data_IF_323501560949
#
_entry.id   IF_323501560949
#
_cell.length_a   1.000
_cell.length_b   1.000
_cell.length_c   1.000
_cell.angle_alpha   90.00
_cell.angle_beta   90.00
_cell.angle_gamma   90.00
#
_symmetry.space_group_name_H-M   'P 1'
#
loop_
_entity.id
_entity.type
_entity.pdbx_description
1 polymer ?
#
# COMPACT_ATOMS: atom_id res chain seq x y z
N UNK A 1 41.10 -12.11 42.09
CA UNK A 1 39.79 -12.62 41.28
C UNK A 1 38.70 -11.64 42.04
N UNK A 2 38.51 -10.64 42.83
CA UNK A 2 37.42 -9.56 42.89
C UNK A 2 37.69 -8.90 41.87
N UNK A 3 38.34 -7.84 41.67
CA UNK A 3 38.88 -6.91 40.49
C UNK A 3 38.52 -6.83 39.35
N UNK A 4 39.04 -8.37 38.63
CA UNK A 4 38.62 -8.84 37.66
C UNK A 4 37.40 -8.93 36.92
N UNK A 5 36.37 -8.87 37.99
CA UNK A 5 34.69 -9.55 37.77
C UNK A 5 34.00 -8.30 37.96
N UNK A 6 34.57 -7.10 38.83
CA UNK A 6 34.61 -5.56 38.84
C UNK A 6 34.62 -4.76 37.49
N UNK A 7 35.75 -5.36 36.69
CA UNK A 7 35.99 -4.46 35.09
C UNK A 7 35.10 -5.20 34.09
N UNK A 8 35.09 -6.67 34.62
CA UNK A 8 34.11 -7.20 33.01
C UNK A 8 32.59 -6.76 33.34
N UNK A 9 32.20 -6.39 34.60
CA UNK A 9 30.83 -5.92 34.69
C UNK A 9 30.21 -4.56 34.52
N UNK A 10 31.52 -3.54 34.56
CA UNK A 10 31.74 -2.54 33.77
C UNK A 10 31.40 -2.13 32.37
N UNK A 11 32.42 -3.14 31.61
CA UNK A 11 32.97 -2.95 30.48
C UNK A 11 31.27 -3.76 29.92
N UNK A 12 30.98 -4.66 30.36
CA UNK A 12 29.82 -4.88 30.00
C UNK A 12 28.41 -3.52 30.34
N UNK A 13 28.32 -2.98 31.43
CA UNK A 13 26.81 -1.72 31.00
C UNK A 13 27.74 -0.92 30.39
N UNK A 14 29.05 -0.57 30.23
CA UNK A 14 29.17 0.88 28.98
C UNK A 14 28.68 0.15 27.84
N UNK A 15 29.21 -1.29 27.33
CA UNK A 15 28.49 -1.36 26.05
C UNK A 15 26.69 -1.85 26.02
N UNK A 16 26.48 -2.38 26.89
CA UNK A 16 24.79 -2.40 27.21
C UNK A 16 24.38 -0.85 26.87
N UNK A 17 24.94 0.25 27.64
CA UNK A 17 24.59 1.81 27.43
C UNK A 17 25.05 2.33 26.39
N UNK A 18 26.36 1.93 25.86
CA UNK A 18 26.46 2.16 24.33
C UNK A 18 25.42 2.00 23.31
N UNK A 19 25.20 0.14 23.41
CA UNK A 19 24.32 -0.18 22.41
C UNK A 19 22.71 0.42 22.35
N UNK A 20 22.66 0.41 23.78
CA UNK A 20 21.14 1.26 24.14
C UNK A 20 20.72 2.31 23.71
N UNK A 21 22.29 3.74 23.58
CA UNK A 21 22.47 4.85 23.10
C UNK A 21 21.89 4.69 21.43
N UNK A 22 23.06 3.57 21.03
CA UNK A 22 23.06 3.95 18.95
C UNK A 22 21.57 3.53 18.90
N UNK A 23 20.67 2.59 19.82
CA UNK A 23 19.54 1.94 19.31
C UNK A 23 18.35 3.20 19.60
N UNK A 24 18.55 3.96 20.84
CA UNK A 24 17.50 5.39 21.30
C UNK A 24 17.65 6.33 20.16
N UNK A 25 19.30 6.48 20.19
CA UNK A 25 18.94 8.13 19.25
C UNK A 25 18.38 7.96 18.20
N UNK A 26 18.48 6.81 17.14
CA UNK A 26 17.43 6.56 16.07
C UNK A 26 16.01 7.10 16.03
N UNK A 27 15.69 6.39 17.07
CA UNK A 27 14.38 5.99 17.26
C UNK A 27 13.52 7.49 17.69
N UNK A 28 14.10 7.96 18.59
CA UNK A 28 13.81 9.37 19.12
C UNK A 28 13.71 10.36 17.86
N UNK A 29 14.60 10.24 17.34
CA UNK A 29 14.86 11.07 16.01
C UNK A 29 13.54 10.82 14.90
N UNK A 30 12.88 10.24 14.73
CA UNK A 30 12.09 9.57 14.25
C UNK A 30 10.66 10.22 14.77
N UNK A 31 10.47 10.45 15.99
CA UNK A 31 9.58 10.78 16.55
C UNK A 31 9.36 12.15 16.23
N UNK A 32 7.93 12.49 16.62
CA UNK A 32 7.15 13.55 16.23
C UNK A 32 6.05 13.87 17.28
N UNK A 33 5.67 15.00 17.72
CA UNK A 33 4.74 15.39 18.87
C UNK A 33 4.13 16.66 18.10
N UNK A 34 2.94 16.62 17.80
CA UNK A 34 2.46 17.60 16.61
C UNK A 34 1.03 17.32 17.16
N UNK A 35 0.40 18.92 16.69
CA UNK A 35 -0.95 18.26 16.39
C UNK A 35 -1.67 18.26 15.12
N UNK A 36 -2.45 17.05 15.02
CA UNK A 36 -2.99 16.32 14.47
C UNK A 36 -3.47 17.03 13.04
N UNK A 37 -4.29 18.36 13.43
CA UNK A 37 -4.69 19.22 12.59
C UNK A 37 -3.70 20.48 12.23
N UNK A 38 -2.99 20.60 10.67
CA UNK A 38 -2.62 21.58 10.62
C UNK A 38 -3.37 22.49 9.72
N UNK A 39 -2.88 24.41 9.67
CA UNK A 39 -3.53 24.78 8.33
C UNK A 39 -2.91 24.58 7.38
N UNK A 40 -3.87 24.70 6.20
CA UNK A 40 -3.71 24.47 5.19
C UNK A 40 -3.06 25.36 4.54
N UNK A 41 -1.71 25.80 3.66
CA UNK A 41 -0.30 26.33 3.02
C UNK A 41 -0.13 26.20 1.58
N UNK A 42 -0.41 27.83 0.51
CA UNK A 42 -0.28 27.27 -0.79
C UNK A 42 1.58 27.31 -1.08
N UNK A 43 1.99 26.81 0.41
CA UNK A 43 3.44 26.14 0.24
C UNK A 43 3.99 25.09 -0.88
N UNK A 44 3.15 24.33 -0.83
CA UNK A 44 3.41 23.33 -2.33
C UNK A 44 2.87 23.48 -3.64
N UNK A 45 2.49 24.64 -3.65
CA UNK A 45 2.69 25.07 -5.01
C UNK A 45 4.07 25.78 -5.74
N UNK A 46 4.94 26.15 -4.66
CA UNK A 46 6.36 26.33 -4.93
C UNK A 46 7.26 25.04 -4.83
N UNK A 47 7.05 24.08 -4.55
CA UNK A 47 7.82 23.24 -4.72
C UNK A 47 8.15 22.52 -6.16
N UNK A 48 9.61 22.40 -5.89
CA UNK A 48 9.58 22.04 -7.58
C UNK A 48 9.38 20.36 -7.38
N UNK A 49 8.74 20.39 -8.86
CA UNK A 49 8.25 18.27 -9.04
C UNK A 49 9.31 18.00 -10.12
N UNK A 50 9.90 16.51 -9.52
CA UNK A 50 10.82 15.56 -10.36
C UNK A 50 10.21 15.23 -10.98
N UNK A 51 11.08 15.59 -12.91
CA UNK A 51 10.17 15.03 -13.70
C UNK A 51 10.41 13.30 -13.17
N UNK A 52 9.17 12.42 -14.27
CA UNK A 52 8.93 10.87 -13.75
C UNK A 52 9.71 10.59 -15.18
N UNK A 53 10.53 11.04 -15.84
CA UNK A 53 10.88 10.18 -16.82
C UNK A 53 10.03 9.31 -17.74
N UNK A 54 10.14 8.08 -17.91
CA UNK A 54 9.68 7.01 -18.43
C UNK A 54 8.22 6.24 -16.98
N UNK A 55 8.08 6.70 -16.03
CA UNK A 55 7.97 6.26 -15.24
C UNK A 55 5.78 6.80 -15.54
N UNK A 56 5.31 5.57 -15.14
CA UNK A 56 3.75 5.56 -15.56
C UNK A 56 3.48 6.37 -13.94
N UNK A 57 2.26 7.69 -14.21
CA UNK A 57 1.36 8.02 -13.27
C UNK A 57 -0.24 7.50 -12.85
N UNK A 58 -0.29 7.24 -12.12
CA UNK A 58 -1.82 6.42 -11.86
C UNK A 58 -2.36 6.79 -10.32
N UNK A 59 -3.42 6.32 -10.31
CA UNK A 59 -3.78 6.25 -8.83
C UNK A 59 -4.43 4.53 -8.62
N UNK A 60 -4.80 4.52 -6.98
CA UNK A 60 -5.44 2.86 -7.01
C UNK A 60 -6.74 4.12 -6.82
N UNK A 61 -7.98 3.40 -7.00
CA UNK A 61 -9.46 3.29 -6.99
C UNK A 61 -10.15 2.24 -5.39
N UNK A 62 -10.80 3.12 -4.53
CA UNK A 62 -11.49 1.66 -3.75
C UNK A 62 -12.62 2.11 -3.45
N UNK A 63 -13.87 1.51 -4.24
CA UNK A 63 -14.97 1.68 -3.77
C UNK A 63 -15.37 1.75 -2.67
N UNK A 64 -15.24 0.72 -1.38
CA UNK A 64 -15.44 0.31 -0.63
C UNK A 64 -15.04 1.59 0.14
N UNK A 65 -13.84 2.44 -0.03
CA UNK A 65 -13.41 3.77 1.07
C UNK A 65 -14.30 4.67 0.51
N UNK A 66 -14.54 4.97 -1.06
CA UNK A 66 -15.87 5.90 -1.64
C UNK A 66 -17.12 5.64 -0.76
N UNK A 67 -17.71 4.86 -0.42
CA UNK A 67 -18.81 4.23 0.49
C UNK A 67 -18.79 4.57 1.77
N UNK A 68 -17.26 4.42 2.36
CA UNK A 68 -17.36 4.91 4.00
C UNK A 68 -17.32 5.82 3.99
N UNK A 69 -16.50 7.15 3.20
CA UNK A 69 -16.27 8.35 2.79
C UNK A 69 -17.90 8.81 2.42
N UNK A 70 -19.16 8.58 2.10
CA UNK A 70 -20.49 8.59 1.69
C UNK A 70 -20.48 9.54 0.41
N UNK A 71 -19.53 9.51 -0.41
CA UNK A 71 -19.32 9.72 -1.87
C UNK A 71 -20.51 8.71 -2.44
N UNK A 72 -20.57 9.24 -3.68
CA UNK A 72 -21.00 8.51 -4.66
C UNK A 72 -19.86 7.82 -5.72
N UNK A 73 -19.97 6.29 -5.83
CA UNK A 73 -18.71 5.78 -6.65
C UNK A 73 -18.76 6.35 -8.50
N UNK A 74 -19.98 6.08 -8.88
CA UNK A 74 -19.70 6.27 -10.12
C UNK A 74 -19.46 7.88 -10.38
N UNK A 75 -20.03 8.93 -9.87
CA UNK A 75 -19.64 10.27 -10.15
C UNK A 75 -17.94 10.32 -9.17
N UNK A 76 -17.52 9.74 -8.26
CA UNK A 76 -16.34 10.11 -7.72
C UNK A 76 -15.19 9.39 -9.07
N UNK A 77 -15.45 7.76 -9.18
CA UNK A 77 -14.42 7.70 -10.43
C UNK A 77 -14.75 7.98 -11.55
N UNK A 78 -15.73 8.45 -12.24
CA UNK A 78 -16.10 9.20 -13.66
C UNK A 78 -14.84 10.67 -13.25
N UNK A 79 -15.39 11.25 -12.10
CA UNK A 79 -14.17 12.60 -12.20
C UNK A 79 -13.02 12.35 -12.01
N UNK A 80 -12.62 11.15 -11.60
CA UNK A 80 -10.78 10.72 -11.25
C UNK A 80 -10.54 10.37 -12.51
N UNK A 81 -11.20 9.95 -13.27
CA UNK A 81 -10.82 9.47 -14.80
C UNK A 81 -10.23 10.65 -16.20
N UNK A 82 -10.93 12.05 -15.54
CA UNK A 82 -10.49 13.12 -16.57
C UNK A 82 -9.31 13.66 -16.16
N UNK A 83 -8.44 13.18 -15.38
CA UNK A 83 -7.07 13.53 -14.72
C UNK A 83 -6.47 12.93 -15.76
N UNK A 84 -5.40 13.60 -16.45
CA UNK A 84 -4.43 12.72 -17.31
C UNK A 84 -3.43 11.86 -17.25
N UNK A 85 -3.74 11.21 -15.50
CA UNK A 85 -2.55 9.74 -15.75
C UNK A 85 -2.85 8.67 -16.71
N UNK A 86 -2.25 7.92 -16.74
CA UNK A 86 -1.57 6.50 -17.45
C UNK A 86 -2.63 5.13 -16.92
N UNK A 87 -2.26 4.86 -15.64
CA UNK A 87 -2.51 3.61 -14.89
C UNK A 87 -3.39 3.71 -13.83
N UNK A 88 -4.92 2.91 -14.06
CA UNK A 88 -5.34 2.67 -12.30
C UNK A 88 -5.11 1.42 -11.96
N UNK A 89 -5.21 0.77 -10.81
CA UNK A 89 -5.11 -0.16 -9.56
C UNK A 89 -6.89 -0.38 -9.47
N UNK A 90 -7.62 -1.36 -9.55
CA UNK A 90 -8.88 -1.91 -9.65
C UNK A 90 -8.82 -2.94 -8.74
N UNK A 91 -10.12 -3.43 -8.14
CA UNK A 91 -9.77 -4.28 -6.81
C UNK A 91 -11.18 -5.25 -7.46
N UNK A 92 -10.97 -6.49 -7.06
CA UNK A 92 -12.06 -7.68 -6.99
C UNK A 92 -11.99 -7.69 -5.82
N UNK A 93 -13.36 -7.87 -5.07
CA UNK A 93 -13.86 -7.78 -4.05
C UNK A 93 -14.46 -8.81 -3.54
N UNK A 94 -14.05 -9.61 -2.85
CA UNK A 94 -14.47 -11.10 -3.18
C UNK A 94 -16.25 -11.29 -2.57
N UNK A 95 -15.73 -10.88 -1.10
CA UNK A 95 -17.40 -10.68 -0.50
C UNK A 95 -18.67 -9.79 -1.08
N UNK A 96 -17.73 -8.78 -2.08
CA UNK A 96 -19.18 -7.96 -2.69
C UNK A 96 -19.31 -8.52 -4.08
N UNK A 97 -18.40 -9.46 -4.41
CA UNK A 97 -18.62 -10.40 -5.96
C UNK A 97 -19.59 -11.75 -5.25
N UNK A 98 -19.47 -12.48 -4.24
CA UNK A 98 -20.05 -13.56 -4.34
C UNK A 98 -20.70 -13.35 -2.54
N UNK A 99 -21.82 -12.48 -2.57
CA UNK A 99 -22.60 -12.12 -1.18
C UNK A 99 -23.30 -13.38 -0.20
N UNK A 100 -23.62 -14.22 -1.20
CA UNK A 100 -23.97 -15.80 -1.04
C UNK A 100 -23.67 -16.90 -2.06
N UNK A 101 -23.91 -17.88 -1.53
CA UNK A 101 -23.06 -19.18 -1.94
C UNK A 101 -23.56 -19.23 -3.21
N UNK A 102 -22.68 -19.78 -4.46
CA UNK A 102 -23.44 -19.82 -6.10
C UNK A 102 -23.92 -18.41 -6.68
N UNK A 103 -24.00 -17.18 -5.74
CA UNK A 103 -24.52 -16.20 -6.16
C UNK A 103 -22.86 -15.03 -6.91
N UNK A 104 -23.34 -14.62 -7.99
CA UNK A 104 -22.03 -13.54 -8.63
C UNK A 104 -22.30 -12.50 -9.35
N UNK A 105 -21.79 -11.71 -8.52
CA UNK A 105 -22.25 -10.21 -9.32
C UNK A 105 -20.79 -9.78 -10.22
N UNK A 106 -20.94 -9.35 -11.13
CA UNK A 106 -19.59 -8.58 -11.73
C UNK A 106 -19.85 -7.21 -12.30
N UNK A 107 -21.17 -6.55 -12.06
CA UNK A 107 -21.77 -5.59 -13.15
C UNK A 107 -20.72 -4.27 -12.18
N UNK A 108 -20.62 -4.39 -11.16
CA UNK A 108 -19.83 -3.11 -10.46
C UNK A 108 -18.00 -3.10 -11.31
N UNK A 109 -17.70 -4.00 -10.75
CA UNK A 109 -16.41 -4.03 -11.51
C UNK A 109 -16.19 -4.29 -13.55
N UNK A 110 -17.08 -4.58 -14.13
CA UNK A 110 -17.37 -4.31 -15.58
C UNK A 110 -17.57 -3.13 -15.69
N UNK A 111 -18.37 -2.21 -14.78
CA UNK A 111 -18.90 -0.86 -15.09
C UNK A 111 -17.39 0.11 -14.88
N UNK A 112 -16.55 -0.68 -14.12
CA UNK A 112 -15.12 0.32 -13.58
C UNK A 112 -14.12 0.30 -13.98
N UNK A 113 -14.57 -1.08 -15.00
CA UNK A 113 -13.48 -1.52 -16.37
C UNK A 113 -13.57 -0.89 -17.47
N UNK A 114 -15.27 -0.97 -17.79
CA UNK A 114 -15.57 -0.14 -18.85
C UNK A 114 -15.26 1.38 -18.98
N UNK A 115 -15.39 2.35 -18.11
CA UNK A 115 -15.31 3.37 -17.76
C UNK A 115 -13.65 4.06 -17.70
N UNK A 116 -13.00 2.58 -16.98
CA UNK A 116 -11.35 2.90 -17.22
C UNK A 116 -11.08 3.23 -18.43
N UNK A 117 -11.13 1.95 -19.70
CA UNK A 117 -10.51 1.97 -21.03
C UNK A 117 -11.40 2.89 -21.74
N UNK A 118 -12.63 3.35 -21.61
CA UNK A 118 -13.22 4.30 -22.62
C UNK A 118 -12.37 5.57 -22.07
N UNK A 119 -11.83 6.11 -20.90
CA UNK A 119 -10.99 7.21 -20.37
C UNK A 119 -9.90 6.67 -21.02
N UNK A 120 -9.28 5.72 -21.82
CA UNK A 120 -7.83 5.23 -21.99
C UNK A 120 -7.01 5.32 -20.92
N UNK A 121 -7.35 4.53 -20.06
CA UNK A 121 -6.21 4.31 -18.47
C UNK A 121 -6.03 2.65 -19.01
N UNK A 122 -4.66 2.49 -19.10
CA UNK A 122 -4.10 0.94 -18.83
C UNK A 122 -4.67 0.58 -16.98
N UNK A 123 -4.62 -0.77 -16.72
CA UNK A 123 -5.43 -1.03 -15.47
C UNK A 123 -5.05 -2.38 -14.93
N UNK A 124 -4.79 -2.43 -13.89
CA UNK A 124 -3.72 -3.16 -12.62
C UNK A 124 -5.12 -3.80 -11.74
N UNK A 125 -5.33 -4.78 -12.35
CA UNK A 125 -6.26 -5.85 -11.76
C UNK A 125 -6.38 -6.53 -10.36
N UNK A 126 -6.57 -6.20 -9.50
CA UNK A 126 -6.27 -7.01 -8.03
C UNK A 126 -7.21 -8.04 -7.96
N UNK A 127 -6.83 -9.10 -8.50
CA UNK A 127 -7.55 -10.48 -8.41
C UNK A 127 -8.04 -11.54 -6.84
N UNK A 128 -6.91 -11.10 -6.04
CA UNK A 128 -6.99 -11.39 -4.97
C UNK A 128 -7.56 -11.53 -4.25
N UNK A 129 -8.18 -13.18 -3.93
CA UNK A 129 -9.72 -12.95 -3.13
C UNK A 129 -9.63 -12.69 -1.36
N UNK A 130 -8.48 -12.55 -1.01
CA UNK A 130 -8.49 -12.61 0.65
C UNK A 130 -8.28 -11.19 0.98
N UNK A 131 -7.30 -10.24 0.79
CA UNK A 131 -6.82 -9.11 1.10
C UNK A 131 -6.94 -8.83 -0.17
N UNK A 132 -7.46 -7.57 -0.54
CA UNK A 132 -7.64 -6.80 -1.40
C UNK A 132 -7.22 -5.03 -1.07
N UNK A 133 -7.01 -4.91 -1.55
CA UNK A 133 -6.07 -2.99 -1.28
C UNK A 133 -7.51 -2.02 -0.95
N UNK A 134 -8.03 -2.26 0.37
CA UNK A 134 -9.03 -1.24 1.39
C UNK A 134 -8.83 -1.51 2.50
N UNK A 135 -9.40 -0.80 3.06
CA UNK A 135 -9.61 -0.93 4.42
C UNK A 135 -11.34 -0.63 4.72
N UNK A 136 -11.53 -2.71 5.42
CA UNK A 136 -10.79 -2.93 5.93
C UNK A 136 -10.13 -4.17 4.80
N UNK A 137 -9.04 -4.86 5.09
CA UNK A 137 -8.24 -5.39 3.91
C UNK A 137 -8.56 -7.54 3.66
N UNK A 138 -9.56 -7.43 4.58
CA UNK A 138 -10.28 -9.01 4.43
C UNK A 138 -11.49 -8.87 3.88
N UNK A 139 -11.39 -9.67 2.88
CA UNK A 139 -12.74 -9.79 1.68
C UNK A 139 -13.20 -11.17 1.25
N UNK A 140 -12.77 -11.63 2.53
CA UNK A 140 -13.79 -13.38 2.28
C UNK A 140 -15.18 -13.10 2.78
N UNK A 141 -15.85 -13.91 1.75
CA UNK A 141 -17.35 -13.97 2.20
C UNK A 141 -17.45 -14.58 3.39
N UNK A 142 -18.78 -14.24 4.06
CA UNK A 142 -19.06 -14.92 5.30
C UNK A 142 -19.22 -16.10 5.63
N UNK A 143 -20.07 -16.73 4.31
CA UNK A 143 -20.48 -18.05 4.41
C UNK A 143 -19.69 -19.02 3.47
N UNK A 144 -18.44 -18.56 3.43
CA UNK A 144 -16.79 -19.36 3.28
C UNK A 144 -16.15 -19.12 4.71
N UNK A 145 -16.33 -19.09 5.56
CA UNK A 145 -16.04 -19.17 7.02
C UNK A 145 -17.24 -19.35 7.91
N UNK A 146 -16.45 -21.12 7.63
CA UNK A 146 -17.17 -21.63 9.29
C UNK A 146 -17.15 -20.93 10.46
N UNK A 147 -15.76 -19.82 10.88
CA UNK A 147 -15.80 -19.59 12.39
C UNK A 147 -14.90 -18.51 12.00
N UNK A 148 -14.22 -17.27 12.89
CA UNK A 148 -13.31 -16.58 12.51
C UNK A 148 -12.34 -16.79 13.11
N UNK A 149 -10.96 -16.56 11.83
CA UNK A 149 -9.76 -17.09 12.88
C UNK A 149 -9.45 -16.80 14.22
N UNK A 150 -8.58 -17.79 14.56
CA UNK A 150 -7.70 -17.09 16.13
C UNK A 150 -6.82 -15.93 15.42
N UNK A 151 -6.67 -15.03 16.39
CA UNK A 151 -5.51 -14.17 16.45
C UNK A 151 -3.91 -14.93 16.25
N UNK A 152 -3.18 -13.95 15.09
CA UNK A 152 -2.38 -15.00 15.24
C UNK A 152 -2.03 -15.86 13.98
N UNK A 153 -3.39 -16.55 13.47
CA UNK A 153 -3.54 -17.56 12.26
C UNK A 153 -2.72 -17.39 11.64
N UNK A 154 -1.97 -18.11 11.00
CA UNK A 154 -0.87 -18.02 9.38
C UNK A 154 -1.96 -19.37 8.79
N UNK A 155 -2.37 -18.56 7.77
CA UNK A 155 -3.63 -19.14 6.84
C UNK A 155 -3.09 -20.44 5.72
N UNK A 156 -3.28 -21.53 5.41
CA UNK A 156 -2.09 -22.86 5.23
C UNK A 156 -3.65 -23.66 4.19
N UNK A 157 -3.08 -23.69 2.83
CA UNK A 157 -3.55 -24.14 2.32
C UNK A 157 -4.33 -25.72 2.44
N UNK A 158 -3.63 -26.13 3.34
CA UNK A 158 -3.68 -28.21 3.54
C UNK A 158 -4.79 -27.49 5.78
N UNK A 159 -4.80 -26.47 6.05
CA UNK A 159 -5.45 -26.06 7.01
C UNK A 159 -6.74 -25.73 6.98
N UNK A 160 -6.94 -24.88 5.60
CA UNK A 160 -8.26 -24.34 5.16
C UNK A 160 -8.69 -24.88 3.69
N UNK A 161 -8.58 -26.37 3.63
CA UNK A 161 -8.73 -26.22 1.84
C UNK A 161 -10.21 -25.74 1.47
N UNK A 162 -11.33 -25.98 2.14
CA UNK A 162 -12.41 -24.94 2.03
C UNK A 162 -12.41 -23.76 1.66
N UNK A 163 -11.51 -22.65 1.90
CA UNK A 163 -10.74 -21.73 1.79
C UNK A 163 -10.26 -21.63 0.57
N UNK A 164 -9.08 -22.26 0.69
CA UNK A 164 -8.16 -22.34 -0.85
C UNK A 164 -8.51 -22.67 -2.10
N UNK A 165 -9.32 -23.70 -2.11
CA UNK A 165 -9.96 -24.28 -3.44
C UNK A 165 -10.83 -22.76 -3.74
N UNK A 166 -11.63 -22.57 -3.15
CA UNK A 166 -12.64 -21.81 -3.78
C UNK A 166 -11.87 -20.52 -4.02
N UNK A 167 -10.85 -20.10 -3.29
CA UNK A 167 -10.01 -18.78 -3.63
C UNK A 167 -9.66 -18.73 -5.15
N UNK A 168 -8.62 -19.63 -5.34
CA UNK A 168 -8.40 -20.28 -6.68
C UNK A 168 -9.03 -20.52 -7.66
N UNK A 169 -10.57 -20.89 -7.11
CA UNK A 169 -11.58 -20.75 -8.28
C UNK A 169 -11.96 -19.26 -8.40
N UNK A 170 -12.18 -18.38 -7.86
CA UNK A 170 -12.00 -16.99 -7.85
C UNK A 170 -11.35 -16.37 -8.31
N UNK A 171 -10.44 -16.99 -8.45
CA UNK A 171 -9.19 -16.05 -9.78
C UNK A 171 -9.19 -16.39 -10.67
N UNK A 172 -9.59 -17.74 -10.92
CA UNK A 172 -9.91 -18.69 -12.34
C UNK A 172 -10.87 -17.88 -13.32
N UNK A 173 -11.71 -17.31 -12.22
CA UNK A 173 -13.40 -17.24 -12.86
C UNK A 173 -12.80 -15.80 -13.46
N UNK A 174 -12.05 -14.74 -12.57
CA UNK A 174 -12.06 -13.70 -13.20
C UNK A 174 -11.19 -13.11 -14.36
N UNK A 175 -9.99 -14.25 -13.99
CA UNK A 175 -9.12 -14.19 -15.40
C UNK A 175 -9.73 -14.72 -16.30
N UNK A 176 -10.44 -15.56 -16.16
CA UNK A 176 -11.22 -16.28 -17.53
C UNK A 176 -12.11 -14.67 -18.02
N UNK A 177 -12.59 -14.43 -17.17
CA UNK A 177 -13.59 -13.62 -17.86
C UNK A 177 -13.11 -12.40 -18.13
N UNK A 178 -11.97 -11.99 -17.90
CA UNK A 178 -11.56 -10.14 -18.51
C UNK A 178 -9.73 -10.61 -18.61
N UNK A 179 -9.33 -11.49 -19.35
CA UNK A 179 -8.23 -11.73 -20.11
C UNK A 179 -8.43 -11.23 -21.37
N UNK A 180 -9.27 -11.29 -22.16
CA UNK A 180 -9.50 -10.70 -23.17
C UNK A 180 -9.36 -9.00 -23.34
N UNK A 181 -9.59 -8.44 -22.45
CA UNK A 181 -9.91 -6.79 -22.06
C UNK A 181 -8.49 -6.53 -22.13
N UNK A 182 -8.11 -5.49 -23.13
CA UNK A 182 -7.10 -5.05 -23.85
C UNK A 182 -6.66 -3.99 -22.27
N UNK A 183 -7.41 -3.23 -22.16
CA UNK A 183 -6.77 -2.13 -20.83
C UNK A 183 -6.29 -2.74 -19.57
N UNK A 184 -6.67 -4.18 -19.41
CA UNK A 184 -5.88 -4.93 -18.51
C UNK A 184 -4.11 -4.98 -18.79
N UNK A 185 -3.35 -4.66 -17.72
CA UNK A 185 -1.73 -4.90 -18.07
C UNK A 185 -1.13 -5.61 -17.59
N UNK A 186 -1.92 -5.65 -16.63
CA UNK A 186 -1.37 -6.73 -15.32
C UNK A 186 -2.64 -7.43 -14.32
N UNK A 187 -1.71 -8.55 -13.62
CA UNK A 187 -2.87 -8.95 -12.47
C UNK A 187 -2.42 -8.96 -11.29
N UNK A 188 -2.98 -8.32 -9.94
CA UNK A 188 -2.22 -8.71 -8.61
C UNK A 188 -3.16 -9.33 -8.32
N UNK A 189 -2.22 -10.18 -7.26
CA UNK A 189 -2.66 -11.13 -6.52
C UNK A 189 -2.24 -10.64 -4.94
N UNK A 190 -3.67 -10.76 -4.08
CA UNK A 190 -3.17 -10.31 -2.80
C UNK A 190 -3.32 -8.88 -3.09
N UNK A 191 -3.25 -8.36 -1.53
CA UNK A 191 -2.64 -7.13 -1.31
C UNK A 191 -1.79 -7.28 0.52
N UNK A 192 -0.48 -7.11 0.30
CA UNK A 192 0.43 -7.44 1.25
C UNK A 192 0.38 -8.72 1.78
N UNK A 193 0.34 -9.65 1.08
CA UNK A 193 -0.12 -10.89 1.30
C UNK A 193 -0.07 -11.41 2.41
N UNK A 194 1.47 -11.74 3.07
CA UNK A 194 1.98 -12.50 4.29
C UNK A 194 2.13 -11.30 4.88
N UNK A 195 2.15 -9.89 5.22
CA UNK A 195 2.00 -9.08 6.00
C UNK A 195 0.43 -9.13 7.14
N UNK A 196 0.70 -9.30 8.32
CA UNK A 196 -0.66 -9.32 9.13
C UNK A 196 -1.32 -8.00 8.97
N UNK A 197 -2.83 -8.28 8.88
CA UNK A 197 -3.45 -7.40 8.62
C UNK A 197 -3.49 -6.63 9.75
N UNK A 198 -3.37 -5.15 9.18
CA UNK A 198 -3.06 -3.79 10.03
C UNK A 198 -3.40 -4.12 11.46
N UNK A 199 -3.99 -2.95 11.64
CA UNK A 199 -5.03 -2.59 13.34
C UNK A 199 -6.09 -3.98 13.75
N UNK A 200 -6.79 -4.41 12.52
CA UNK A 200 -8.01 -4.91 12.48
C UNK A 200 -7.60 -6.49 12.79
N UNK A 201 -6.74 -7.69 12.35
CA UNK A 201 -6.29 -8.80 13.10
C UNK A 201 -4.79 -8.89 12.57
N UNK A 202 -4.47 -10.04 13.36
CA UNK A 202 -3.54 -10.12 13.24
C UNK A 202 -3.02 -11.45 12.36
N UNK A 203 -3.99 -11.94 11.46
CA UNK A 203 -3.90 -13.01 10.20
C UNK A 203 -3.19 -12.58 9.29
N UNK A 204 -2.88 -13.40 8.69
CA UNK A 204 -1.66 -13.69 7.46
C UNK A 204 -1.64 -14.69 6.65
N UNK A 205 -1.56 -14.75 5.41
CA UNK A 205 -1.62 -15.54 4.71
C UNK A 205 -0.41 -16.68 4.75
N UNK A 206 -0.23 -17.84 4.44
CA UNK A 206 1.16 -18.29 4.48
C UNK A 206 1.43 -18.40 3.26
N UNK A 207 2.40 -18.55 3.19
CA UNK A 207 3.44 -18.01 0.97
C UNK A 207 3.19 -19.25 0.55
N UNK A 208 3.11 -20.76 1.03
CA UNK A 208 2.29 -21.47 -0.27
C UNK A 208 0.81 -20.97 -0.20
N UNK A 209 0.10 -20.77 0.25
CA UNK A 209 -1.53 -20.35 0.21
C UNK A 209 -1.42 -18.83 -1.57
N UNK A 210 -0.50 -18.13 -0.90
CA UNK A 210 0.03 -17.28 -2.04
C UNK A 210 0.40 -17.54 -3.53
N UNK A 211 1.08 -19.15 -3.10
CA UNK A 211 2.00 -19.67 -4.34
C UNK A 211 1.04 -20.53 -5.19
N UNK A 212 -0.12 -21.00 -4.72
CA UNK A 212 -1.34 -21.56 -5.25
C UNK A 212 -2.23 -20.62 -6.11
N UNK A 213 -2.60 -19.36 -5.71
CA UNK A 213 -3.17 -18.17 -6.20
C UNK A 213 -2.21 -18.15 -7.59
N UNK A 214 -0.61 -17.47 -7.55
CA UNK A 214 -0.12 -17.11 -8.12
C UNK A 214 0.06 -18.48 -9.22
N UNK A 215 -0.37 -19.48 -9.08
CA UNK A 215 -0.01 -20.46 -9.81
C UNK A 215 -1.37 -20.98 -11.09
N UNK A 216 -2.44 -20.88 -10.32
CA UNK A 216 -3.76 -20.92 -10.67
C UNK A 216 -3.77 -19.56 -11.73
N UNK A 217 -3.57 -18.59 -11.24
CA UNK A 217 -3.65 -17.48 -11.99
C UNK A 217 -2.88 -17.39 -13.25
N UNK A 218 -1.45 -18.03 -13.03
CA UNK A 218 -0.79 -17.94 -14.39
C UNK A 218 -1.44 -19.40 -15.24
N UNK A 219 -1.50 -19.86 -14.57
CA UNK A 219 -2.58 -21.10 -15.56
C UNK A 219 -4.08 -20.64 -16.47
N UNK A 220 -4.11 -19.68 -16.20
CA UNK A 220 -5.36 -19.06 -16.40
C UNK A 220 -5.09 -17.73 -17.69
N UNK A 221 -4.04 -17.14 -17.23
CA UNK A 221 -3.69 -16.29 -18.38
C UNK A 221 -2.08 -15.88 -17.95
N UNK A 222 -0.87 -17.04 -19.09
CA UNK A 222 0.19 -16.98 -19.14
C UNK A 222 0.70 -15.82 -20.04
N UNK A 223 0.17 -14.95 -20.14
CA UNK A 223 0.98 -14.06 -21.13
C UNK A 223 0.89 -12.86 -20.12
N UNK A 224 -0.17 -12.03 -19.37
CA UNK A 224 0.00 -10.58 -18.38
C UNK A 224 0.87 -11.33 -17.32
N UNK A 225 1.41 -10.04 -17.50
CA UNK A 225 2.63 -10.31 -15.64
C UNK A 225 1.88 -10.20 -14.42
N UNK A 226 2.21 -10.55 -13.44
CA UNK A 226 1.47 -11.01 -12.11
C UNK A 226 2.46 -9.92 -11.56
N UNK A 227 1.91 -9.28 -10.81
CA UNK A 227 2.05 -8.03 -9.74
C UNK A 227 1.68 -8.54 -8.27
N UNK A 228 2.37 -8.34 -7.39
CA UNK A 228 2.34 -8.34 -6.22
C UNK A 228 3.35 -7.17 -5.39
N UNK A 229 2.82 -6.36 -4.45
CA UNK A 229 2.94 -5.25 -4.04
C UNK A 229 3.47 -5.61 -1.74
N UNK A 230 3.86 -5.11 -1.21
CA UNK A 230 4.41 -5.02 0.17
C UNK A 230 4.73 -3.75 0.40
N UNK A 231 4.74 -4.27 2.25
CA UNK A 231 4.97 -2.63 2.78
C UNK A 231 6.43 -2.50 3.13
N UNK A 232 7.19 -1.15 2.79
CA UNK A 232 8.43 -0.59 3.11
C UNK A 232 8.27 0.05 3.96
N UNK A 233 8.62 -0.55 5.58
CA UNK A 233 8.76 0.17 6.47
C UNK A 233 9.77 0.96 6.23
N UNK A 234 9.63 2.84 6.74
CA UNK A 234 10.39 4.09 6.60
C UNK A 234 10.92 4.28 8.24
N UNK A 235 10.41 3.45 9.54
CA UNK A 235 10.79 3.63 10.89
C UNK A 235 11.64 2.02 11.10
N UNK A 236 12.41 2.35 11.63
CA UNK A 236 13.24 1.28 12.62
C UNK A 236 12.00 0.89 13.30
N UNK A 237 11.58 1.54 13.81
CA UNK A 237 10.90 0.77 14.94
C UNK A 237 9.49 -0.13 14.15
N UNK A 238 9.20 0.51 13.16
CA UNK A 238 8.28 -0.34 12.08
C UNK A 238 8.75 -1.30 11.84
N UNK A 239 10.15 -1.33 11.18
CA UNK A 239 11.13 -2.39 11.05
C UNK A 239 11.21 -3.46 11.40
N UNK A 240 11.46 -3.53 13.13
CA UNK A 240 11.48 -4.26 13.71
C UNK A 240 10.29 -5.22 14.27
N UNK A 241 9.07 -4.08 14.06
CA UNK A 241 8.09 -4.79 14.60
C UNK A 241 7.59 -6.03 12.97
N UNK A 242 7.56 -5.62 11.63
CA UNK A 242 7.59 -6.59 10.68
C UNK A 242 8.34 -7.50 10.55
N UNK A 243 9.31 -7.04 10.75
CA UNK A 243 10.74 -8.70 10.91
C UNK A 243 10.02 -10.09 12.05
N UNK A 244 9.83 -8.54 13.17
CA UNK A 244 9.31 -9.93 14.53
C UNK A 244 8.31 -10.89 14.07
N UNK A 245 7.01 -9.89 13.18
CA UNK A 245 5.82 -10.30 13.17
C UNK A 245 5.93 -11.64 11.78
N UNK A 246 7.24 -11.57 10.92
CA UNK A 246 6.73 -12.07 9.90
C UNK A 246 8.82 -12.98 9.28
N UNK A 247 9.37 -13.52 10.54
CA UNK A 247 10.36 -13.54 10.69
C UNK A 247 10.58 -15.27 10.38
N UNK A 248 9.51 -16.01 10.15
CA UNK A 248 9.08 -17.53 9.85
C UNK A 248 8.82 -17.31 8.43
N UNK A 249 8.60 -16.38 7.69
CA UNK A 249 8.69 -17.00 6.15
C UNK A 249 8.45 -15.64 5.04
N UNK A 250 9.59 -14.58 5.99
CA UNK A 250 9.68 -13.24 5.21
C UNK A 250 8.28 -12.23 5.66
N UNK A 251 8.70 -11.35 4.53
CA UNK A 251 7.78 -10.30 4.42
C UNK A 251 7.17 -10.28 3.05
N UNK A 252 5.80 -9.37 3.12
CA UNK A 252 5.35 -9.48 1.58
C UNK A 252 6.27 -8.96 0.48
N UNK A 253 7.18 -7.96 0.64
CA UNK A 253 7.99 -7.52 -0.36
C UNK A 253 8.97 -9.11 -0.78
N UNK A 254 9.16 -9.58 0.42
CA UNK A 254 9.95 -10.73 0.13
C UNK A 254 9.54 -11.65 -0.95
N UNK A 255 8.68 -11.60 -0.71
CA UNK A 255 7.37 -13.01 -1.42
C UNK A 255 7.14 -12.50 -2.55
N UNK A 256 6.81 -10.95 -2.69
CA UNK A 256 6.85 -10.57 -4.07
C UNK A 256 7.99 -10.63 -4.88
N UNK A 257 9.24 -10.55 -4.39
CA UNK A 257 10.33 -10.86 -5.29
C UNK A 257 10.86 -11.58 -5.93
N UNK A 258 10.10 -13.20 -4.94
CA UNK A 258 10.16 -14.70 -5.37
C UNK A 258 8.92 -15.18 -6.66
N UNK A 259 8.39 -14.46 -6.36
CA UNK A 259 6.80 -14.82 -6.83
C UNK A 259 5.99 -13.91 -8.33
N UNK A 260 6.57 -12.42 -8.09
CA UNK A 260 5.92 -11.43 -9.05
C UNK A 260 6.84 -11.38 -10.27
N UNK A 261 6.64 -10.62 -10.97
CA UNK A 261 7.09 -10.19 -12.18
C UNK A 261 6.93 -8.61 -12.42
N UNK A 262 5.96 -8.20 -11.28
CA UNK A 262 6.14 -6.77 -11.34
C UNK A 262 6.25 -6.96 -9.66
N UNK A 263 7.12 -6.05 -8.85
CA UNK A 263 6.93 -5.72 -7.71
C UNK A 263 6.47 -4.59 -7.19
N UNK A 264 5.66 -3.79 -6.74
CA UNK A 264 5.11 -3.34 -5.77
C UNK A 264 5.23 -2.59 -4.63
N UNK A 265 6.20 -1.58 -4.15
CA UNK A 265 6.11 -0.91 -3.05
C UNK A 265 5.28 -0.09 -2.83
N UNK A 266 4.74 0.07 -1.29
CA UNK A 266 3.75 0.55 -0.29
C UNK A 266 5.13 1.60 0.67
N UNK A 267 4.55 2.98 0.01
CA UNK A 267 5.57 3.76 0.79
C UNK A 267 4.54 4.63 1.45
N UNK A 268 4.73 4.58 2.85
CA UNK A 268 4.02 5.31 3.72
C UNK A 268 4.99 6.30 4.48
N UNK A 269 5.52 7.47 4.85
CA UNK A 269 6.62 7.99 5.42
C UNK A 269 6.39 8.48 6.79
N UNK A 270 5.07 8.83 6.95
CA UNK A 270 4.74 9.43 8.10
C UNK A 270 3.22 8.43 8.71
N UNK A 271 3.39 7.99 9.99
CA UNK A 271 2.68 6.94 10.26
C UNK A 271 1.95 7.73 11.89
N UNK A 272 0.96 7.88 12.17
CA UNK A 272 0.25 8.53 13.03
C UNK A 272 0.10 7.19 14.01
N UNK A 273 0.70 7.22 15.19
CA UNK A 273 0.63 5.53 16.12
C UNK A 273 -0.27 6.10 17.61
N UNK A 274 -0.37 7.31 18.24
CA UNK A 274 -1.56 7.25 19.32
C UNK A 274 -1.57 8.56 19.38
N UNK A 275 -2.82 9.10 20.01
CA UNK A 275 -3.38 9.84 20.45
C UNK A 275 -2.43 10.27 22.01
N UNK A 276 -2.24 11.62 22.45
CA UNK A 276 -1.57 11.90 23.18
C UNK A 276 -1.73 13.13 23.87
N UNK A 277 -3.28 13.72 24.97
CA UNK A 277 -3.80 14.51 24.96
C UNK A 277 -4.20 15.40 23.55
N UNK A 278 -3.76 16.95 23.71
CA UNK A 278 -4.16 17.24 22.42
C UNK A 278 -3.36 17.48 20.96
N UNK A 279 -2.50 16.44 20.95
CA UNK A 279 -1.44 16.19 20.07
C UNK A 279 -1.36 14.70 19.46
N UNK A 280 -0.61 14.11 19.02
CA UNK A 280 -0.66 13.14 17.80
C UNK A 280 0.93 12.47 18.33
N UNK A 281 1.43 11.37 18.23
CA UNK A 281 2.41 11.20 18.25
C UNK A 281 2.80 10.33 16.59
N UNK A 282 4.05 10.73 15.80
CA UNK A 282 3.74 10.48 14.58
C UNK A 282 5.63 9.45 14.61
N UNK A 283 5.30 8.59 13.65
CA UNK A 283 6.78 8.63 13.13
C UNK A 283 6.63 8.74 12.05
N UNK A 284 8.05 9.57 11.69
CA UNK A 284 8.36 10.55 10.56
C UNK A 284 9.58 10.06 10.04
N UNK A 285 9.78 8.86 8.99
CA UNK A 285 11.14 8.43 8.31
C UNK A 285 11.11 8.98 7.41
N UNK A 286 10.51 10.28 6.65
CA UNK A 286 10.71 10.88 5.40
C UNK A 286 12.08 11.46 5.25
N UNK A 287 13.23 11.27 6.19
CA UNK A 287 14.43 11.85 5.83
C UNK A 287 15.65 11.06 6.34
N UNK A 288 15.56 9.75 6.02
CA UNK A 288 16.55 8.71 6.76
C UNK A 288 17.65 8.07 5.51
N UNK A 289 18.59 8.02 5.87
CA UNK A 289 20.03 7.69 4.68
C UNK A 289 19.84 6.18 4.17
N UNK A 290 19.45 5.62 5.47
CA UNK A 290 19.27 3.54 5.38
C UNK A 290 18.54 3.45 4.50
N UNK A 291 17.15 4.52 4.28
CA UNK A 291 16.13 3.67 3.13
C UNK A 291 16.76 3.67 1.90
N UNK A 292 17.65 5.03 1.71
CA UNK A 292 18.00 5.30 0.49
C UNK A 292 18.83 3.76 0.30
N UNK A 293 19.79 3.19 1.16
CA UNK A 293 19.99 1.90 0.96
C UNK A 293 19.73 0.67 0.69
N UNK A 294 17.99 0.80 1.42
CA UNK A 294 17.38 -0.49 1.30
C UNK A 294 16.54 -0.34 -0.52
N UNK A 295 16.47 0.70 -0.79
CA UNK A 295 16.05 1.12 -2.19
C UNK A 295 16.87 0.42 -3.25
N UNK A 296 18.59 0.55 -3.03
CA UNK A 296 19.10 0.38 -3.47
C UNK A 296 19.47 -1.14 -3.59
N UNK A 297 19.34 -1.68 -2.44
CA UNK A 297 19.25 -2.75 -2.88
C UNK A 297 17.82 -3.78 -3.32
N UNK A 298 16.61 -3.25 -2.83
CA UNK A 298 15.62 -3.65 -3.89
C UNK A 298 15.97 -3.54 -5.18
N UNK A 299 16.33 -2.39 -5.67
CA UNK A 299 16.16 -2.20 -6.96
C UNK A 299 17.38 -3.37 -7.58
N UNK A 300 18.68 -3.59 -6.90
CA UNK A 300 19.60 -4.41 -7.50
C UNK A 300 18.86 -5.92 -7.72
N UNK A 301 18.38 -6.14 -6.67
CA UNK A 301 17.51 -7.40 -6.36
C UNK A 301 16.46 -7.82 -7.70
N UNK A 302 15.54 -6.99 -7.73
CA UNK A 302 14.30 -6.67 -8.42
C UNK A 302 14.99 -6.66 -10.36
N UNK A 303 16.36 -5.92 -10.44
CA UNK A 303 16.88 -5.88 -11.52
C UNK A 303 17.46 -7.48 -12.21
N UNK A 304 18.32 -7.44 -10.86
CA UNK A 304 19.08 -8.86 -11.52
C UNK A 304 17.98 -10.36 -11.52
N UNK A 305 16.49 -10.39 -10.80
CA UNK A 305 15.62 -11.06 -11.49
C UNK A 305 14.53 -10.52 -12.47
N UNK A 306 15.10 -9.41 -13.36
CA UNK A 306 14.32 -8.86 -14.81
C UNK A 306 12.69 -9.21 -13.89
N UNK A 307 12.57 -8.45 -13.01
CA UNK A 307 11.15 -7.67 -12.26
C UNK A 307 11.13 -6.35 -12.60
N UNK A 308 10.10 -5.54 -12.76
CA UNK A 308 9.95 -4.18 -12.95
C UNK A 308 9.58 -4.35 -11.40
N UNK A 309 9.71 -2.35 -11.12
CA UNK A 309 9.46 -2.08 -9.88
C UNK A 309 8.65 -0.90 -9.79
N UNK A 310 7.68 -0.86 -9.06
CA UNK A 310 6.71 0.53 -9.02
C UNK A 310 6.38 0.81 -7.50
N UNK A 311 6.56 1.81 -7.07
CA UNK A 311 5.20 2.67 -5.94
C UNK A 311 3.70 1.64 -6.44
N UNK A 312 3.15 0.56 -6.16
CA UNK A 312 1.72 0.39 -5.78
C UNK A 312 1.26 1.68 -4.55
N UNK A 313 1.42 2.01 -3.52
CA UNK A 313 0.95 2.91 -2.93
C UNK A 313 1.98 3.74 -2.11
N UNK A 314 1.55 5.18 -3.13
CA UNK A 314 2.98 6.29 -2.28
C UNK A 314 1.83 6.96 -1.88
N UNK A 315 1.94 7.24 -0.75
CA UNK A 315 0.92 7.80 0.55
C UNK A 315 0.69 9.40 -0.19
N UNK A 316 -0.57 9.68 -0.28
CA UNK A 316 -1.39 10.57 -0.47
C UNK A 316 -2.27 11.07 -0.10
N UNK A 317 -2.85 10.73 1.22
CA UNK A 317 -3.92 10.85 1.74
C UNK A 317 -3.24 10.56 3.35
N UNK A 318 -4.17 11.07 4.24
CA UNK A 318 -3.51 11.02 5.64
C UNK A 318 -3.56 9.65 6.16
N UNK A 319 -2.72 9.59 7.50
CA UNK A 319 -2.67 8.25 7.57
C UNK A 319 -3.48 8.26 8.96
N UNK A 320 -3.73 9.25 10.05
CA UNK A 320 -4.80 9.73 10.72
C UNK A 320 -6.61 9.16 10.28
N UNK A 321 -7.30 8.42 11.13
CA UNK A 321 -8.45 8.05 11.04
C UNK A 321 -9.48 9.09 9.98
N UNK A 322 -9.41 8.91 8.17
CA UNK A 322 -10.18 9.80 7.64
C UNK A 322 -11.92 9.70 8.12
N UNK A 323 -12.04 10.20 8.60
CA UNK A 323 -13.88 10.11 9.08
C UNK A 323 -14.36 11.40 8.76
N UNK A 324 -15.92 11.16 8.70
CA UNK A 324 -16.51 12.12 8.39
C UNK A 324 -17.01 12.74 9.79
N UNK A 325 -17.20 14.14 9.59
CA UNK A 325 -16.61 15.11 8.78
C UNK A 325 -15.05 15.07 8.54
N UNK A 326 -15.05 15.17 7.24
CA UNK A 326 -13.03 15.85 7.07
C UNK A 326 -13.05 16.89 7.91
N UNK A 327 -11.91 17.13 8.37
CA UNK A 327 -11.52 18.26 9.20
C UNK A 327 -11.62 19.48 8.11
N UNK A 328 -11.84 20.55 9.35
CA UNK A 328 -12.44 21.51 8.47
C UNK A 328 -12.06 22.34 7.18
N UNK A 329 -12.58 23.16 6.52
CA UNK A 329 -11.75 23.72 5.18
C UNK A 329 -10.46 24.12 6.08
N UNK A 330 -9.26 24.92 5.14
CA UNK A 330 -8.27 25.54 5.84
C UNK A 330 -7.23 24.81 6.15
N UNK A 331 -7.84 23.70 7.34
CA UNK A 331 -7.11 22.66 7.52
C UNK A 331 -6.52 21.17 7.13
N UNK A 332 -5.47 20.59 7.40
CA UNK A 332 -4.61 19.46 6.41
C UNK A 332 -4.51 18.69 8.10
N UNK A 333 -4.18 16.78 7.67
CA UNK A 333 -3.57 16.39 8.89
C UNK A 333 -2.45 16.07 8.62
N UNK A 334 -1.58 16.47 9.59
CA UNK A 334 0.01 16.22 9.66
C UNK A 334 0.53 15.27 9.13
N UNK A 335 0.29 13.91 9.04
CA UNK A 335 0.91 12.91 7.97
C UNK A 335 0.95 12.95 7.15
N UNK A 336 -0.01 13.87 6.07
CA UNK A 336 -0.05 14.04 4.86
C UNK A 336 -1.06 15.10 4.41
N UNK A 337 -0.10 16.14 4.01
CA UNK A 337 -1.06 17.79 3.61
C UNK A 337 -0.89 17.84 2.29
N UNK A 338 -1.17 18.70 1.38
CA UNK A 338 -0.46 18.99 0.24
C UNK A 338 0.75 18.63 -0.33
N UNK A 339 1.36 19.00 0.31
CA UNK A 339 2.69 19.42 0.17
C UNK A 339 3.77 18.01 0.38
N UNK A 340 3.28 16.80 1.45
CA UNK A 340 3.80 15.54 1.40
C UNK A 340 3.23 15.03 0.06
N UNK A 341 2.08 15.11 -0.85
CA UNK A 341 2.02 14.72 -1.69
C UNK A 341 2.63 14.40 -3.08
N UNK A 342 3.95 15.89 -3.22
CA UNK A 342 4.42 16.17 -3.68
C UNK A 342 5.84 15.86 -3.45
N UNK A 343 5.85 15.99 -2.22
CA UNK A 343 7.91 14.78 -1.95
C UNK A 343 7.59 14.00 -1.13
N UNK A 344 6.61 13.15 -1.05
CA UNK A 344 6.62 11.91 -1.47
C UNK A 344 6.86 11.15 -3.15
N UNK A 345 6.08 11.76 -3.44
CA UNK A 345 6.42 11.81 -5.10
C UNK A 345 7.80 12.14 -5.79
N UNK A 346 7.89 13.20 -4.97
CA UNK A 346 9.65 13.34 -5.92
C UNK A 346 10.59 12.77 -5.05
N UNK A 347 10.27 11.86 -3.98
CA UNK A 347 11.17 11.46 -3.48
C UNK A 347 11.84 9.84 -3.89
N UNK A 348 10.62 9.19 -4.17
CA UNK A 348 10.38 8.15 -5.36
C UNK A 348 11.26 8.29 -6.14
N UNK A 349 10.60 9.49 -6.99
CA UNK A 349 11.55 9.60 -8.27
C UNK A 349 13.30 9.99 -8.03
N UNK A 350 13.79 10.61 -7.38
CA UNK A 350 14.96 10.84 -6.95
C UNK A 350 15.72 9.70 -6.36
N UNK A 351 14.53 9.00 -5.97
CA UNK A 351 15.02 7.59 -5.83
C UNK A 351 16.03 6.66 -7.08
N UNK A 352 14.89 6.65 -8.08
CA UNK A 352 14.46 6.20 -9.11
C UNK A 352 15.29 6.34 -10.23
N UNK A 353 15.66 7.66 -10.53
CA UNK A 353 16.91 8.05 -11.23
C UNK A 353 17.89 7.73 -11.37
N UNK A 354 18.67 7.52 -10.23
CA UNK A 354 20.02 7.02 -10.02
C UNK A 354 20.08 5.54 -9.79
N UNK A 355 19.16 4.72 -10.16
CA UNK A 355 19.53 3.32 -10.13
C UNK A 355 18.75 3.31 -11.58
N UNK A 356 17.35 2.63 -11.31
CA UNK A 356 16.30 1.99 -12.91
C UNK A 356 15.25 3.02 -12.62
N UNK A 357 14.53 3.43 -13.81
CA UNK A 357 13.11 4.16 -13.31
C UNK A 357 12.06 3.21 -13.16
N UNK A 358 11.51 3.79 -12.20
CA UNK A 358 9.68 3.22 -11.95
C UNK A 358 9.36 2.76 -12.87
N UNK A 359 8.62 1.24 -13.08
CA UNK A 359 7.51 1.25 -14.21
C UNK A 359 6.28 2.14 -13.60
N UNK A 360 5.84 2.29 -12.47
CA UNK A 360 4.74 3.47 -12.11
C UNK A 360 4.71 3.85 -10.94
N UNK A 361 3.90 5.33 -10.53
CA UNK A 361 4.07 5.08 -9.27
C UNK A 361 2.39 5.62 -9.12
N UNK A 362 1.56 5.01 -8.48
CA UNK A 362 0.54 5.16 -8.29
C UNK A 362 0.16 5.85 -6.80
N UNK A 363 -0.49 6.87 -6.77
CA UNK A 363 -0.68 7.50 -5.76
C UNK A 363 -2.07 6.85 -4.74
N UNK A 364 -1.99 6.70 -3.52
CA UNK A 364 -2.88 6.56 -2.25
C UNK A 364 -3.42 7.25 -1.93
N UNK A 365 -4.97 7.72 -2.02
CA UNK A 365 -5.83 8.72 -1.74
C UNK A 365 -6.57 9.55 -2.08
N UNK A 366 -6.83 8.97 -3.47
CA UNK A 366 -7.77 9.50 -4.51
C UNK A 366 -9.18 9.73 -3.44
N UNK A 367 -9.68 9.47 -3.28
CA UNK A 367 -11.54 9.39 -2.70
C UNK A 367 -10.88 10.42 -1.58
N UNK A 368 -9.85 10.20 -0.54
CA UNK A 368 -9.96 11.45 0.10
C UNK A 368 -9.47 12.84 -0.47
N UNK A 369 -9.22 12.92 -1.75
CA UNK A 369 -9.32 14.50 -2.28
C UNK A 369 -10.66 14.49 -2.58
N UNK A 370 -11.71 13.72 -3.04
CA UNK A 370 -12.85 13.98 -3.54
C UNK A 370 -13.31 14.26 -2.51
N UNK A 371 -13.40 13.87 -1.36
CA UNK A 371 -14.32 14.61 -0.03
C UNK A 371 -13.67 15.38 0.52
N UNK A 372 -12.40 15.89 0.14
CA UNK A 372 -11.70 17.44 0.46
C UNK A 372 -12.80 18.35 -1.03
N UNK A 373 -12.64 18.17 -1.76
CA UNK A 373 -13.43 18.41 -3.13
C UNK A 373 -14.84 19.17 -2.29
N UNK A 374 -15.30 17.85 -2.30
CA UNK A 374 -17.03 18.16 -1.81
C UNK A 374 -16.90 19.55 -0.67
N UNK A 375 -16.05 19.49 0.20
CA UNK A 375 -15.63 20.48 1.13
C UNK A 375 -15.44 21.50 0.82
N UNK A 376 -14.80 22.05 -0.46
CA UNK A 376 -14.44 22.98 -0.66
C UNK A 376 -13.05 22.88 -0.60
N UNK A 377 -12.25 22.14 -0.12
CA UNK A 377 -10.67 22.06 -0.70
C UNK A 377 -10.27 21.11 -1.61
N UNK A 378 -9.67 22.02 -2.73
CA UNK A 378 -8.74 21.27 -4.07
C UNK A 378 -7.82 20.89 -3.90
N UNK A 379 -7.10 21.59 -3.02
CA UNK A 379 -5.48 21.90 -2.48
C UNK A 379 -4.58 20.15 -2.82
N UNK A 380 -5.51 19.35 -2.54
CA UNK A 380 -4.92 18.08 -2.54
C UNK A 380 -4.80 17.43 -4.16
N UNK A 381 -6.05 17.67 -4.56
CA UNK A 381 -6.14 17.72 -6.32
C UNK A 381 -5.62 18.45 -7.46
N UNK A 382 -5.14 19.33 -6.81
CA UNK A 382 -4.36 20.60 -7.40
C UNK A 382 -2.78 20.42 -7.45
N UNK A 383 -2.52 19.34 -6.15
CA UNK A 383 -1.13 19.11 -5.88
C UNK A 383 -1.00 17.91 -6.95
N UNK A 384 -1.97 17.01 -6.86
CA UNK A 384 -2.13 15.90 -8.10
C UNK A 384 -1.47 16.62 -9.29
N UNK A 385 -3.02 17.28 -10.18
CA UNK A 385 -2.84 17.91 -10.95
C UNK A 385 -1.57 18.50 -11.62
N UNK A 386 -0.78 19.08 -10.47
CA UNK A 386 0.35 20.03 -11.18
C UNK A 386 1.71 18.87 -10.83
N UNK A 387 1.25 18.12 -10.87
CA UNK A 387 2.55 16.37 -10.49
C UNK A 387 2.24 16.11 -11.77
N UNK A 388 0.98 15.90 -12.69
CA UNK A 388 0.40 15.55 -13.68
C UNK A 388 1.28 16.24 -14.70
N UNK A 389 1.07 17.50 -14.85
CA UNK A 389 1.48 18.47 -15.38
C UNK A 389 2.39 19.01 -15.36
N UNK A 390 3.52 18.28 -14.86
CA UNK A 390 5.11 19.04 -14.62
C UNK A 390 6.21 18.12 -14.50
N UNK A 391 5.84 16.81 -14.72
CA UNK A 391 6.29 15.84 -14.27
C UNK A 391 7.02 14.67 -15.51
#
# INVERSE_FOLDING_TARGET
MKRTQKASRRALRTIALSAASILTIPLLSEVRLKQATQPLTDKWQRLPIVPRGSTQLGISYRPPQVEALGLDARTTLQTLLTYPYHLIRLGAYWNRMEPAQGIFYTDELDWQIDAAEQAGKQIILCVGPLKTFSYPEFFVPSHRLARPFPEHTRIKPSAYPSLSTPATEFITRLVERYKHRQGIVAWQVEHEAVDPLGVEHSWRLDVSFVEKEVEALRKADPTRPVMMNGFLPTSLLVRLSQWWRTRDQGDSLAVAQHLADIVGIDYYPRHALMAVGARTLYLDGSRRPWQQQRWKHLFAQSHAHGQKLMIAEGQAEPWEAVTTPPNPPGQGMYSCLPEQVILNYNTCMRWSQREIPLYAYLFWGAEYWMLRKQSGDLSYLQAFAGILENA
#
